data_IF_671916697327
#
_entry.id   IF_671916697327
#
_cell.length_a   1.000
_cell.length_b   1.000
_cell.length_c   1.000
_cell.angle_alpha   90.00
_cell.angle_beta   90.00
_cell.angle_gamma   90.00
#
_symmetry.space_group_name_H-M   'P 1'
#
loop_
_entity.id
_entity.type
_entity.pdbx_description
1 polymer ?
#
# COMPACT_ATOMS: atom_id res chain seq x y z
N UNK A 1 47.39 -6.31 18.79
CA UNK A 1 46.04 -6.67 19.25
C UNK A 1 44.71 -5.27 19.01
N UNK A 2 44.77 -4.69 18.06
CA UNK A 2 44.21 -4.08 16.97
C UNK A 2 43.19 -4.51 15.88
N UNK A 3 43.69 -5.38 15.32
CA UNK A 3 43.04 -6.17 14.25
C UNK A 3 41.78 -7.23 14.64
N UNK A 4 41.61 -7.85 16.10
CA UNK A 4 40.65 -9.01 16.35
C UNK A 4 39.29 -7.98 16.77
N UNK A 5 39.50 -6.78 17.08
CA UNK A 5 38.48 -6.27 17.00
C UNK A 5 37.18 -5.74 16.66
N UNK A 6 37.80 -6.13 14.70
CA UNK A 6 36.98 -6.03 13.86
C UNK A 6 36.64 -6.75 13.37
N UNK A 7 37.48 -8.66 13.52
CA UNK A 7 36.37 -9.81 13.07
C UNK A 7 35.43 -9.56 14.68
N UNK A 8 35.26 -9.33 15.33
CA UNK A 8 34.00 -9.31 16.22
C UNK A 8 33.01 -8.46 15.92
N UNK A 9 32.99 -7.26 15.60
CA UNK A 9 32.10 -6.69 14.77
C UNK A 9 31.20 -7.11 13.90
N UNK A 10 32.22 -8.13 12.67
CA UNK A 10 31.37 -8.14 11.50
C UNK A 10 30.05 -9.20 11.34
N UNK A 11 29.82 -10.15 12.77
CA UNK A 11 28.48 -10.97 13.16
C UNK A 11 27.14 -10.02 13.58
N UNK A 12 27.76 -9.10 14.10
CA UNK A 12 26.65 -7.88 14.59
C UNK A 12 25.91 -7.26 13.52
N UNK A 13 26.55 -7.61 11.91
CA UNK A 13 25.86 -7.16 10.92
C UNK A 13 25.27 -8.06 10.36
N UNK A 14 25.19 -9.73 10.15
CA UNK A 14 24.95 -10.85 9.65
C UNK A 14 23.32 -11.24 10.51
N UNK A 15 22.58 -10.45 10.82
CA UNK A 15 21.05 -10.60 10.61
C UNK A 15 20.37 -10.12 9.32
N UNK A 16 20.86 -10.78 8.72
CA UNK A 16 19.85 -11.00 7.43
C UNK A 16 18.83 -11.97 8.07
N UNK A 17 17.64 -10.62 8.37
CA UNK A 17 16.04 -11.29 8.18
C UNK A 17 16.17 -12.16 7.21
N UNK A 18 15.88 -13.63 7.03
CA UNK A 18 15.29 -13.61 6.13
C UNK A 18 14.04 -14.42 6.76
N UNK A 19 12.29 -14.60 5.75
CA UNK A 19 11.64 -14.55 6.09
C UNK A 19 11.05 -14.14 4.86
N UNK A 20 8.94 -14.44 4.44
CA UNK A 20 8.47 -14.20 3.42
C UNK A 20 8.24 -12.86 3.57
N UNK A 21 8.12 -12.25 2.32
CA UNK A 21 7.53 -11.38 2.22
C UNK A 21 6.40 -11.14 0.89
N UNK A 22 5.72 -10.16 0.47
CA UNK A 22 4.37 -10.30 -0.52
C UNK A 22 5.24 -9.06 -1.28
N UNK A 23 5.69 -9.46 -2.55
CA UNK A 23 5.70 -8.58 -3.93
C UNK A 23 4.38 -8.88 -5.05
N UNK A 24 3.78 -7.53 -4.90
CA UNK A 24 2.44 -7.13 -5.54
C UNK A 24 3.00 -7.36 -6.87
N UNK A 25 2.12 -7.30 -8.15
CA UNK A 25 2.55 -7.34 -9.15
C UNK A 25 1.03 -7.08 -9.94
N UNK A 26 0.62 -6.23 -10.70
CA UNK A 26 -0.73 -5.84 -11.63
C UNK A 26 -0.11 -5.17 -13.32
N UNK A 27 -0.81 -5.95 -13.81
CA UNK A 27 -0.48 -5.01 -15.49
C UNK A 27 -0.83 -3.64 -15.54
N UNK A 28 -1.78 -3.09 -15.28
CA UNK A 28 -2.34 -1.70 -15.06
C UNK A 28 -1.55 -0.63 -14.09
N UNK A 29 -1.49 -0.92 -12.57
CA UNK A 29 -0.71 -0.32 -11.45
C UNK A 29 0.61 -0.53 -11.50
N UNK A 30 1.08 0.17 -10.48
CA UNK A 30 2.59 1.05 -10.45
C UNK A 30 3.00 0.95 -9.07
N UNK A 31 4.55 -0.06 -9.02
CA UNK A 31 4.83 -0.72 -7.83
C UNK A 31 5.46 0.42 -7.26
N UNK A 32 4.58 0.30 -5.84
CA UNK A 32 5.02 1.59 -4.71
C UNK A 32 5.77 0.72 -3.89
N UNK A 33 6.89 1.52 -3.07
CA UNK A 33 7.70 0.56 -2.12
C UNK A 33 6.92 1.75 -0.86
N UNK A 34 6.38 0.89 0.45
CA UNK A 34 5.73 1.90 1.47
C UNK A 34 6.67 1.94 2.17
N UNK A 35 6.98 0.86 3.08
CA UNK A 35 8.21 0.80 3.79
C UNK A 35 9.62 -0.17 3.39
N UNK A 36 10.68 -0.32 3.91
CA UNK A 36 12.03 -1.48 4.00
C UNK A 36 11.60 -1.43 5.22
N UNK A 37 11.27 -3.11 5.30
CA UNK A 37 11.07 -3.49 6.68
C UNK A 37 12.17 -5.20 5.89
N UNK A 38 11.87 -5.75 7.74
CA UNK A 38 12.91 -7.46 7.75
C UNK A 38 11.75 -8.11 7.79
N UNK A 39 11.46 -9.31 6.97
CA UNK A 39 12.42 -9.42 6.18
C UNK A 39 13.00 -9.19 4.54
N UNK A 40 11.47 -8.27 4.49
CA UNK A 40 11.38 -7.87 3.28
C UNK A 40 10.32 -6.57 3.08
N UNK A 41 10.66 -5.96 1.96
CA UNK A 41 9.99 -4.33 2.02
C UNK A 41 8.60 -4.94 2.15
N UNK A 42 7.48 -3.80 2.72
CA UNK A 42 6.09 -3.49 2.50
C UNK A 42 5.82 -3.13 1.15
N UNK A 43 5.20 -4.16 0.14
CA UNK A 43 4.86 -2.68 -1.17
C UNK A 43 3.51 -3.18 -1.85
N UNK A 44 2.73 -1.58 -1.89
CA UNK A 44 1.86 -1.46 -2.48
C UNK A 44 1.29 -1.72 -3.88
N UNK A 45 0.56 -1.81 -5.31
CA UNK A 45 0.36 -1.30 -6.24
C UNK A 45 -0.47 -0.02 -5.98
N UNK A 46 0.41 1.19 -6.60
CA UNK A 46 -0.64 2.37 -6.92
C UNK A 46 -1.84 2.41 -8.33
N UNK A 47 -2.52 3.15 -7.35
CA UNK A 47 -3.87 3.15 -8.87
C UNK A 47 -4.02 4.63 -8.69
N UNK A 48 -4.48 5.18 -10.53
CA UNK A 48 -4.63 6.42 -10.44
C UNK A 48 -5.49 7.02 -11.43
N UNK A 49 -6.42 7.88 -11.36
CA UNK A 49 -7.38 8.22 -12.52
C UNK A 49 -6.14 8.23 -13.79
N UNK A 50 -6.73 8.60 -14.86
CA UNK A 50 -6.45 9.05 -16.22
C UNK A 50 -6.49 10.11 -16.38
N UNK A 51 -7.77 11.27 -15.56
CA UNK A 51 -7.74 12.58 -15.76
C UNK A 51 -6.80 13.32 -15.26
N UNK A 52 -5.72 14.01 -15.83
CA UNK A 52 -4.90 15.09 -15.05
C UNK A 52 -5.28 16.07 -14.28
N UNK A 53 -6.51 16.32 -13.53
CA UNK A 53 -6.98 16.68 -12.82
C UNK A 53 -6.69 16.19 -11.56
N UNK A 54 -7.20 14.49 -11.35
CA UNK A 54 -7.38 13.32 -10.29
C UNK A 54 -5.96 12.94 -10.24
N UNK A 55 -4.91 12.80 -10.93
CA UNK A 55 -3.75 12.14 -10.88
C UNK A 55 -3.07 12.22 -9.69
N UNK A 56 -2.70 13.38 -9.41
CA UNK A 56 -1.84 13.32 -8.11
C UNK A 56 -2.76 12.53 -7.04
N UNK A 57 -4.06 11.81 -7.11
CA UNK A 57 -4.32 11.19 -5.95
C UNK A 57 -4.19 9.66 -6.66
N UNK A 58 -3.41 9.10 -5.62
CA UNK A 58 -3.12 7.89 -5.57
C UNK A 58 -3.09 6.73 -4.57
N UNK A 59 -4.40 5.58 -5.16
CA UNK A 59 -4.80 4.60 -4.32
C UNK A 59 -3.57 3.63 -4.32
N UNK A 60 -3.53 3.30 -3.14
CA UNK A 60 -2.17 2.05 -2.85
C UNK A 60 -3.36 1.24 -2.29
N UNK A 61 -2.90 -0.06 -3.08
CA UNK A 61 -3.38 -1.05 -2.37
C UNK A 61 -2.58 -2.57 -1.98
N UNK A 62 -2.01 -3.15 -0.72
CA UNK A 62 -1.50 -3.45 -0.19
C UNK A 62 -1.80 -4.84 0.64
N UNK A 63 -1.14 -6.15 1.10
CA UNK A 63 -1.34 -6.75 1.67
C UNK A 63 -0.49 -7.20 2.64
N UNK A 64 -1.10 -6.94 4.01
CA UNK A 64 -0.02 -7.21 5.23
C UNK A 64 -0.49 -8.69 5.86
N UNK A 65 1.45 -8.73 5.97
CA UNK A 65 1.28 -10.15 6.47
C UNK A 65 0.77 -10.39 7.88
N UNK A 66 0.22 -11.76 8.44
CA UNK A 66 0.56 -11.86 9.97
C UNK A 66 1.64 -11.23 10.85
N UNK A 67 1.35 -10.40 11.81
CA UNK A 67 2.56 -9.88 12.77
C UNK A 67 2.46 -8.47 12.42
N UNK A 68 1.96 -8.03 10.80
CA UNK A 68 2.35 -6.78 11.02
C UNK A 68 1.66 -5.87 12.01
N UNK A 69 2.33 -4.86 11.97
CA UNK A 69 1.77 -3.96 13.48
C UNK A 69 0.48 -3.34 12.81
N UNK A 70 -0.47 -2.88 13.57
CA UNK A 70 -1.93 -2.19 13.32
C UNK A 70 -2.00 -1.34 14.78
N UNK A 71 -2.56 0.18 13.95
CA UNK A 71 -2.96 1.24 14.72
C UNK A 71 -4.63 0.82 15.14
N UNK A 72 -4.63 1.33 16.81
CA UNK A 72 -4.00 2.31 17.57
C UNK A 72 -2.97 1.96 18.61
N UNK A 73 -3.03 0.10 18.65
CA UNK A 73 -2.31 -0.08 19.97
C UNK A 73 -1.19 -1.13 19.26
N UNK A 74 -0.98 -0.89 18.08
CA UNK A 74 0.23 -1.84 17.58
C UNK A 74 0.04 -3.78 17.99
N UNK A 75 -1.00 -3.61 17.76
CA UNK A 75 -1.72 -5.11 17.98
C UNK A 75 -1.02 -5.81 16.50
N UNK A 76 -0.83 -6.97 16.91
CA UNK A 76 -0.50 -7.74 15.63
C UNK A 76 -1.67 -8.91 14.89
N UNK A 77 -1.56 -8.10 13.59
CA UNK A 77 -2.93 -9.32 13.37
C UNK A 77 -2.80 -10.62 13.31
N UNK A 78 -3.62 -11.37 13.48
CA UNK A 78 -2.81 -12.85 13.15
C UNK A 78 -3.13 -13.78 11.65
N UNK A 79 -4.07 -12.90 11.04
CA UNK A 79 -4.25 -12.90 9.68
C UNK A 79 -3.61 -11.88 8.28
N UNK A 80 -3.55 -12.54 7.26
CA UNK A 80 -3.02 -11.92 6.33
C UNK A 80 -4.34 -10.54 5.76
N UNK A 81 -3.88 -9.37 6.07
CA UNK A 81 -4.92 -8.55 5.43
C UNK A 81 -4.97 -7.48 4.62
N UNK A 82 -5.93 -7.06 3.87
CA UNK A 82 -5.88 -6.43 2.89
C UNK A 82 -5.58 -5.13 2.97
N UNK A 83 -4.76 -3.70 2.91
CA UNK A 83 -4.79 -2.52 3.17
C UNK A 83 -4.96 -1.44 2.14
N UNK A 84 -5.93 -1.02 2.07
CA UNK A 84 -5.91 0.13 1.26
C UNK A 84 -6.01 1.79 1.69
N UNK A 85 -5.29 2.62 1.35
CA UNK A 85 -5.20 4.21 1.54
C UNK A 85 -4.48 4.61 0.57
N UNK A 86 -4.66 5.98 0.42
CA UNK A 86 -4.37 7.21 -0.66
C UNK A 86 -3.24 7.86 -0.46
N UNK A 87 -1.97 7.99 -1.24
CA UNK A 87 -1.22 9.21 -1.26
C UNK A 87 -1.68 10.49 -2.00
N UNK A 88 -0.74 11.66 -1.74
CA UNK A 88 -1.63 12.75 -1.98
C UNK A 88 -0.16 13.35 -2.48
N UNK A 89 -0.26 13.49 -3.95
CA UNK A 89 0.79 14.17 -4.81
C UNK A 89 0.77 15.69 -4.57
N UNK A 90 1.57 16.52 -5.58
CA UNK A 90 1.27 17.78 -5.77
C UNK A 90 0.01 18.43 -6.78
N UNK A 91 -1.07 18.74 -6.63
CA UNK A 91 -1.90 18.73 -7.28
C UNK A 91 -2.30 20.08 -8.54
N UNK A 92 -2.48 19.67 -9.38
CA UNK A 92 -1.99 20.49 -10.84
C UNK A 92 -1.98 22.01 -10.74
N UNK A 93 -3.58 22.53 -9.76
CA UNK A 93 -3.62 23.93 -9.65
C UNK A 93 -1.94 24.37 -8.74
N UNK A 94 -0.89 23.41 -7.99
CA UNK A 94 -0.29 23.69 -7.25
C UNK A 94 1.47 23.72 -8.08
N UNK A 95 1.67 22.71 -9.38
CA UNK A 95 2.71 22.46 -10.33
C UNK A 95 2.93 23.96 -10.87
N UNK A 96 4.09 23.93 -10.91
CA UNK A 96 5.24 25.14 -11.83
C UNK A 96 4.63 26.48 -11.29
N UNK A 97 4.77 26.55 -10.06
CA UNK A 97 4.16 28.17 -9.35
C UNK A 97 5.50 28.97 -9.37
N UNK A 98 6.23 29.36 -10.16
CA UNK A 98 7.73 30.06 -10.23
C UNK A 98 7.29 31.80 -9.80
N UNK A 99 6.17 32.71 -9.18
CA UNK A 99 6.22 33.47 -8.88
C UNK A 99 5.26 33.86 -7.33
N UNK A 100 5.78 34.59 -6.43
CA UNK A 100 5.05 34.49 -5.35
C UNK A 100 3.34 34.30 -5.51
N UNK A 101 2.88 35.53 -6.32
CA UNK A 101 1.82 35.67 -6.61
C UNK A 101 0.89 34.45 -7.25
N UNK A 102 1.60 33.91 -7.87
CA UNK A 102 0.47 32.01 -8.60
C UNK A 102 0.49 31.55 -6.83
N UNK A 103 1.56 31.52 -6.03
CA UNK A 103 1.64 30.14 -4.76
C UNK A 103 0.13 31.52 -4.14
N UNK A 104 0.14 32.62 -3.51
CA UNK A 104 -0.65 33.24 -2.74
C UNK A 104 -1.88 32.91 -3.55
N UNK A 105 -2.06 32.70 -4.68
CA UNK A 105 -3.55 32.58 -5.12
C UNK A 105 -3.63 30.68 -5.16
N UNK A 106 -2.85 29.97 -5.39
CA UNK A 106 -3.16 28.95 -5.27
C UNK A 106 -3.63 28.30 -4.26
N UNK A 107 -2.61 28.96 -2.79
CA UNK A 107 -3.34 28.54 -1.50
C UNK A 107 -4.45 29.11 -1.14
N UNK A 108 -4.79 30.48 -1.88
CA UNK A 108 -6.34 30.68 -1.94
C UNK A 108 -7.28 29.79 -2.72
N UNK A 109 -7.33 29.23 -3.26
CA UNK A 109 -7.81 28.22 -4.01
C UNK A 109 -8.42 26.98 -3.10
N UNK A 110 -9.59 26.63 -2.72
CA UNK A 110 -9.96 25.40 -2.02
C UNK A 110 -9.56 24.51 -3.01
N UNK A 111 -9.34 23.46 -2.28
CA UNK A 111 -9.03 22.28 -2.98
C UNK A 111 -10.06 21.07 -2.99
N UNK A 112 -10.48 20.73 -4.49
CA UNK A 112 -11.37 19.84 -4.64
C UNK A 112 -11.75 18.80 -3.97
N UNK A 113 -12.93 18.77 -3.50
CA UNK A 113 -13.37 17.36 -2.54
C UNK A 113 -13.26 16.66 -3.49
N UNK A 114 -12.62 15.40 -2.29
CA UNK A 114 -12.04 13.76 -2.58
C UNK A 114 -12.75 13.14 -2.19
N UNK A 115 -13.44 11.71 -3.17
CA UNK A 115 -13.88 11.12 -2.55
C UNK A 115 -13.66 9.90 -3.58
N UNK A 116 -13.45 8.71 -2.40
CA UNK A 116 -12.91 7.39 -3.46
C UNK A 116 -14.33 6.40 -2.87
N UNK A 117 -14.85 5.96 -3.82
CA UNK A 117 -16.29 4.89 -4.35
C UNK A 117 -15.81 4.08 -4.68
N UNK A 118 -16.83 2.85 -4.73
CA UNK A 118 -16.64 1.26 -5.42
C UNK A 118 -17.89 1.02 -6.06
N UNK A 119 -18.07 0.18 -6.98
CA UNK A 119 -19.84 -0.42 -7.43
C UNK A 119 -19.67 -1.48 -6.38
N UNK A 120 -19.41 -2.00 -5.66
CA UNK A 120 -19.20 -3.21 -4.51
C UNK A 120 -18.24 -2.80 -3.45
N UNK A 121 -18.52 -3.29 -2.48
CA UNK A 121 -17.51 -3.52 -1.18
C UNK A 121 -16.65 -5.23 -1.49
N UNK A 122 -16.76 -5.70 -2.50
CA UNK A 122 -16.76 -6.92 -3.17
C UNK A 122 -15.39 -7.49 -3.46
N UNK A 123 -14.38 -7.69 -3.31
CA UNK A 123 -13.53 -8.71 -3.71
C UNK A 123 -13.02 -9.79 -4.14
N UNK A 124 -12.67 -9.97 -4.82
CA UNK A 124 -12.63 -11.49 -5.65
C UNK A 124 -10.85 -11.67 -5.07
N UNK A 125 -10.71 -12.71 -4.02
CA UNK A 125 -9.59 -13.12 -4.03
C UNK A 125 -9.56 -14.69 -4.52
N UNK A 126 -8.33 -15.19 -5.63
CA UNK A 126 -8.51 -16.35 -6.04
C UNK A 126 -7.28 -16.57 -5.69
N UNK A 127 -7.28 -18.15 -4.60
CA UNK A 127 -5.70 -18.79 -3.96
C UNK A 127 -4.97 -19.40 -5.21
N UNK A 128 -3.78 -20.28 -5.29
CA UNK A 128 -3.16 -20.76 -5.79
C UNK A 128 -3.87 -21.95 -6.42
N UNK A 129 -4.41 -22.65 -5.53
CA UNK A 129 -4.86 -23.80 -6.11
C UNK A 129 -5.94 -23.41 -6.74
N UNK A 130 -6.47 -22.99 -7.19
CA UNK A 130 -7.66 -21.98 -8.00
C UNK A 130 -9.15 -21.57 -7.40
N UNK A 131 -9.06 -22.02 -5.91
CA UNK A 131 -10.03 -21.81 -5.11
C UNK A 131 -10.23 -20.31 -5.27
N UNK A 132 -11.44 -19.90 -5.27
CA UNK A 132 -12.34 -18.34 -5.34
C UNK A 132 -13.24 -18.36 -4.03
N UNK A 133 -13.15 -17.17 -3.37
CA UNK A 133 -14.02 -16.24 -3.14
C UNK A 133 -14.17 -15.17 -2.56
N UNK A 134 -15.18 -14.73 -1.88
CA UNK A 134 -15.47 -13.09 -2.11
C UNK A 134 -15.33 -12.18 -0.62
N UNK A 135 -14.56 -10.85 -0.42
CA UNK A 135 -14.39 -10.57 0.67
C UNK A 135 -14.98 -9.28 0.94
N UNK A 136 -15.50 -8.64 1.50
CA UNK A 136 -16.26 -7.23 1.95
C UNK A 136 -15.22 -6.33 2.87
N UNK A 137 -14.65 -5.50 1.67
CA UNK A 137 -13.97 -4.53 1.80
C UNK A 137 -15.16 -3.35 2.58
N UNK A 138 -14.71 -3.59 3.87
CA UNK A 138 -15.48 -2.60 4.92
C UNK A 138 -15.42 -1.32 4.16
N UNK A 139 -14.69 -0.29 3.98
CA UNK A 139 -14.30 0.97 3.71
C UNK A 139 -14.92 1.33 2.44
N UNK A 140 -14.99 0.31 1.63
CA UNK A 140 -15.94 0.27 -0.10
C UNK A 140 -16.81 0.64 0.29
N UNK A 141 -17.47 0.35 1.24
CA UNK A 141 -19.36 -0.13 1.44
C UNK A 141 -20.02 1.25 1.17
N UNK A 142 -18.92 2.52 1.56
CA UNK A 142 -19.78 4.04 1.79
C UNK A 142 -18.41 4.35 0.89
N UNK A 143 -17.36 4.08 0.97
CA UNK A 143 -16.07 5.25 -0.10
C UNK A 143 -15.71 5.96 1.06
N UNK A 144 -14.60 6.97 1.08
CA UNK A 144 -13.97 7.32 2.25
C UNK A 144 -13.35 8.35 1.23
N UNK A 145 -12.83 9.68 2.39
CA UNK A 145 -12.46 10.56 2.10
C UNK A 145 -10.41 10.30 1.90
N UNK A 146 -9.65 10.39 0.64
CA UNK A 146 -8.80 9.81 0.84
C UNK A 146 -7.24 10.73 1.51
N UNK A 147 -7.55 12.05 2.12
CA UNK A 147 -7.62 12.77 3.22
C UNK A 147 -7.38 12.60 4.62
N UNK A 148 -8.49 11.48 4.99
CA UNK A 148 -8.19 11.39 6.63
C UNK A 148 -7.00 10.68 6.67
N UNK A 149 -6.42 11.06 8.00
CA UNK A 149 -5.01 11.51 8.03
C UNK A 149 -4.91 10.04 9.14
N UNK A 150 -5.86 9.46 9.44
CA UNK A 150 -5.85 8.22 10.66
C UNK A 150 -5.41 6.97 9.07
N UNK A 151 -5.91 7.29 8.11
CA UNK A 151 -5.79 6.34 6.90
C UNK A 151 -4.59 6.02 6.06
N UNK A 152 -3.97 5.19 6.89
CA UNK A 152 -2.39 4.60 6.82
C UNK A 152 -1.44 3.32 6.27
N UNK A 153 -0.30 3.44 6.16
CA UNK A 153 0.37 2.23 6.30
C UNK A 153 -0.55 1.12 7.58
N UNK A 154 -0.50 1.49 8.78
CA UNK A 154 -0.61 0.91 9.97
C UNK A 154 -2.44 1.00 10.67
N UNK A 155 -3.49 1.38 9.66
CA UNK A 155 -4.47 1.80 9.66
C UNK A 155 -5.28 -0.37 9.64
N UNK A 156 -5.67 -0.87 10.33
CA UNK A 156 -6.61 -1.98 9.98
C UNK A 156 -6.89 -2.27 8.60
N UNK A 157 -6.93 -3.18 7.97
CA UNK A 157 -7.37 -3.67 7.14
C UNK A 157 -8.57 -4.67 7.22
N UNK A 158 -8.87 -5.09 6.01
CA UNK A 158 -9.94 -6.43 5.51
C UNK A 158 -9.04 -7.63 5.75
N UNK A 159 -9.81 -8.43 6.50
CA UNK A 159 -8.55 -9.79 6.58
C UNK A 159 -8.80 -10.78 5.73
N UNK A 160 -8.27 -10.96 4.50
CA UNK A 160 -8.20 -11.55 3.28
C UNK A 160 -8.26 -13.72 3.60
N UNK A 161 -7.85 -13.58 4.78
CA UNK A 161 -7.48 -15.10 4.73
C UNK A 161 -7.25 -15.67 6.10
N UNK A 162 -7.41 -16.61 7.04
CA UNK A 162 -6.84 -16.99 7.77
C UNK A 162 -5.13 -17.06 8.20
N UNK A 163 -4.48 -16.36 8.83
CA UNK A 163 -2.83 -17.04 9.14
C UNK A 163 -2.37 -16.23 7.75
N UNK A 164 -1.06 -16.54 7.59
CA UNK A 164 -0.07 -16.34 6.62
C UNK A 164 -0.43 -17.00 5.08
N UNK A 165 -1.07 -16.09 4.03
CA UNK A 165 -0.96 -16.94 2.69
C UNK A 165 0.12 -16.94 2.04
N UNK A 166 -0.13 -17.66 1.43
CA UNK A 166 0.66 -18.07 -0.03
C UNK A 166 0.43 -17.02 -1.19
N UNK A 167 0.61 -17.63 -2.42
CA UNK A 167 0.22 -16.68 -3.67
C UNK A 167 -1.08 -16.60 -3.78
N UNK A 168 -1.76 -15.23 -4.28
CA UNK A 168 -3.15 -15.08 -4.38
C UNK A 168 -3.19 -13.95 -5.07
N UNK A 169 -4.52 -14.05 -6.06
CA UNK A 169 -4.67 -13.05 -6.87
C UNK A 169 -5.87 -11.93 -6.14
N UNK A 170 -5.65 -11.11 -6.36
CA UNK A 170 -6.59 -10.07 -5.59
C UNK A 170 -7.41 -9.58 -6.82
N UNK A 171 -8.63 -9.67 -6.95
CA UNK A 171 -9.89 -8.61 -8.12
C UNK A 171 -10.42 -7.77 -7.38
N UNK A 172 -10.23 -6.61 -7.41
CA UNK A 172 -10.76 -5.05 -6.47
C UNK A 172 -12.12 -4.80 -7.60
N UNK A 173 -13.22 -4.65 -7.11
CA UNK A 173 -14.31 -3.79 -7.75
C UNK A 173 -13.88 -3.13 -8.79
N UNK A 174 -14.82 -2.39 -9.57
CA UNK A 174 -14.66 -1.04 -10.28
C UNK A 174 -14.65 0.21 -8.84
N UNK A 175 -13.24 0.95 -8.94
CA UNK A 175 -13.36 2.07 -8.19
C UNK A 175 -13.40 3.56 -8.91
N UNK A 176 -13.77 4.20 -8.14
CA UNK A 176 -13.92 5.47 -8.90
C UNK A 176 -13.56 6.73 -7.76
N UNK A 177 -12.90 7.50 -8.33
CA UNK A 177 -12.21 8.95 -7.53
C UNK A 177 -13.41 10.12 -7.83
N UNK A 178 -13.69 10.45 -7.13
CA UNK A 178 -15.19 11.57 -7.65
C UNK A 178 -16.11 11.27 -9.04
N UNK A 179 -16.10 10.28 -8.85
CA UNK A 179 -17.01 9.34 -10.13
C UNK A 179 -16.38 9.16 -11.13
N UNK A 180 -14.93 9.49 -11.52
CA UNK A 180 -14.03 8.97 -12.35
C UNK A 180 -13.23 7.89 -11.98
N UNK A 181 -13.39 6.59 -13.20
CA UNK A 181 -13.15 5.07 -12.99
C UNK A 181 -11.39 5.12 -12.76
N UNK A 182 -10.94 5.08 -11.48
CA UNK A 182 -9.77 4.49 -11.31
C UNK A 182 -9.47 3.05 -12.14
N UNK A 183 -8.29 2.39 -13.65
CA UNK A 183 -8.07 1.78 -14.10
C UNK A 183 -7.42 0.87 -13.09
N UNK A 184 -8.04 -0.26 -12.66
CA UNK A 184 -7.69 -1.35 -11.65
C UNK A 184 -7.41 -2.69 -12.34
N UNK A 185 -6.17 -3.69 -12.15
CA UNK A 185 -6.23 -4.67 -12.68
C UNK A 185 -5.81 -5.71 -11.71
N UNK A 186 -6.08 -7.05 -11.93
CA UNK A 186 -6.27 -8.23 -10.54
C UNK A 186 -4.37 -7.71 -10.59
N UNK A 187 -4.35 -7.95 -8.57
CA UNK A 187 -3.17 -7.86 -8.43
C UNK A 187 -2.63 -9.10 -7.99
N UNK A 188 -1.31 -9.16 -8.48
CA UNK A 188 -0.52 -11.09 -8.37
C UNK A 188 -0.05 -10.66 -7.03
N UNK A 189 -0.14 -11.27 -5.72
CA UNK A 189 0.91 -11.39 -4.37
C UNK A 189 1.58 -12.71 -4.51
N UNK A 190 2.67 -12.00 -4.91
CA UNK A 190 3.46 -13.06 -5.02
C UNK A 190 4.58 -13.15 -3.58
N UNK A 191 4.60 -14.39 -2.35
CA UNK A 191 5.30 -14.96 -1.87
C UNK A 191 6.71 -15.13 -2.02
N UNK A 192 7.73 -13.97 -1.43
CA UNK A 192 9.32 -13.87 -2.08
C UNK A 192 9.80 -14.52 -0.75
N UNK A 193 11.04 -15.06 -0.67
CA UNK A 193 12.07 -15.32 0.32
C UNK A 193 13.28 -14.85 -0.20
N UNK A 194 13.80 -13.76 0.07
CA UNK A 194 14.62 -12.91 -0.56
C UNK A 194 15.47 -12.44 0.88
N UNK A 195 16.63 -12.56 0.82
CA UNK A 195 17.68 -12.20 1.49
C UNK A 195 17.61 -10.34 0.82
N UNK A 196 17.06 -10.01 1.84
CA UNK A 196 17.26 -8.71 1.90
C UNK A 196 17.93 -8.07 2.76
N UNK A 197 19.02 -7.15 2.63
CA UNK A 197 20.14 -6.94 2.93
C UNK A 197 19.47 -5.68 3.87
N UNK A 198 20.51 -5.90 5.30
CA UNK A 198 20.40 -5.59 6.46
C UNK A 198 19.62 -3.63 6.25
N UNK A 199 19.03 -3.51 6.49
CA UNK A 199 18.31 -1.80 6.78
C UNK A 199 18.86 -1.64 8.15
N UNK A 200 19.76 -0.97 8.52
CA UNK A 200 20.47 -0.12 9.24
C UNK A 200 19.16 0.32 10.44
N UNK A 201 18.50 -0.70 10.88
CA UNK A 201 17.38 -0.57 11.98
C UNK A 201 16.39 -1.54 11.93
N UNK A 202 16.87 -2.87 11.78
CA UNK A 202 16.33 -4.22 12.22
C UNK A 202 17.30 -4.21 13.44
#
# INVERSE_FOLDING_TARGET
MKRLAFYLLVPLFAACSTGPYLNPQSAVGQNALLIRTCPGPHQAISYKTTSEELDWVHLLVYAALPGTPTRPDFHHNTDTELRMYASLYTPPYMRNLDTKEKWDAAYSTPPPALWISAASPMATVQLANGKSYQVSIERLKTGFDPREQWLDLYSPGTSLGSGEMDDFILTLPELFLNGEKIPTAPIHFKKREDRYMPVLNC
#
